data_IF_949883137289
#
_entry.id   IF_949883137289
#
_cell.length_a   1.000
_cell.length_b   1.000
_cell.length_c   1.000
_cell.angle_alpha   90.00
_cell.angle_beta   90.00
_cell.angle_gamma   90.00
#
_symmetry.space_group_name_H-M   'P 1'
#
loop_
_entity.id
_entity.type
_entity.pdbx_description
1 polymer ?
#
# COMPACT_ATOMS: atom_id res chain seq x y z
N UNK A 1 10.10 -18.77 9.62
CA UNK A 1 9.29 -17.69 9.58
C UNK A 1 10.22 -16.87 10.65
N UNK A 2 11.46 -15.72 9.86
CA UNK A 2 12.36 -15.27 10.51
C UNK A 2 12.02 -13.88 11.28
N UNK A 3 10.74 -14.06 11.92
CA UNK A 3 10.27 -12.67 12.36
C UNK A 3 10.39 -13.35 14.48
N UNK A 4 10.21 -12.24 15.36
CA UNK A 4 10.28 -12.56 16.71
C UNK A 4 8.55 -13.18 16.96
N UNK A 5 8.27 -13.87 18.09
CA UNK A 5 6.62 -14.00 18.60
C UNK A 5 6.77 -13.96 19.97
N UNK A 6 5.80 -13.69 20.20
CA UNK A 6 5.28 -13.80 21.57
C UNK A 6 5.06 -15.15 21.89
N UNK A 7 5.88 -15.77 22.88
CA UNK A 7 5.60 -17.05 23.43
C UNK A 7 4.03 -17.45 23.56
N UNK A 8 3.71 -18.65 22.86
CA UNK A 8 2.24 -19.00 23.21
C UNK A 8 2.18 -18.98 24.31
N UNK A 9 2.49 -19.65 25.34
CA UNK A 9 2.27 -19.30 26.93
C UNK A 9 1.42 -18.00 27.18
N UNK A 10 2.28 -17.20 27.02
CA UNK A 10 2.32 -15.77 27.42
C UNK A 10 1.18 -14.94 26.81
N UNK A 11 -0.25 -15.53 27.43
CA UNK A 11 -1.30 -14.85 27.02
C UNK A 11 -1.63 -13.90 27.43
N UNK A 12 -1.16 -13.07 28.35
CA UNK A 12 -1.39 -12.24 28.90
C UNK A 12 -0.72 -10.76 28.43
N UNK A 13 0.19 -11.37 27.67
CA UNK A 13 1.02 -10.09 26.91
C UNK A 13 0.14 -10.03 25.56
N UNK A 14 -0.43 -11.18 24.93
CA UNK A 14 -0.96 -10.85 23.62
C UNK A 14 -2.52 -9.80 24.22
N UNK A 15 -3.13 -10.26 25.06
CA UNK A 15 -4.65 -9.61 25.29
C UNK A 15 -4.34 -7.83 26.01
N UNK A 16 -3.04 -7.40 26.40
CA UNK A 16 -2.57 -6.37 26.91
C UNK A 16 -2.40 -5.48 25.38
N UNK A 17 -1.52 -6.41 24.29
CA UNK A 17 -1.23 -5.69 22.75
C UNK A 17 -2.63 -5.51 22.15
N UNK A 18 -3.52 -6.74 22.31
CA UNK A 18 -4.95 -6.43 21.69
C UNK A 18 -5.56 -5.20 22.04
N UNK A 19 -5.97 -5.06 23.22
CA UNK A 19 -6.14 -3.65 23.83
C UNK A 19 -5.80 -2.33 23.77
N UNK A 20 -4.24 -2.50 23.92
CA UNK A 20 -3.38 -1.51 23.85
C UNK A 20 -3.39 -0.62 21.86
N UNK A 21 -3.95 -1.63 21.50
CA UNK A 21 -4.07 -1.38 19.48
C UNK A 21 -5.25 -1.68 19.03
N UNK A 22 -5.61 -1.71 19.98
CA UNK A 22 -7.59 -1.63 19.98
C UNK A 22 -7.65 -2.72 18.35
N UNK A 23 -6.92 -3.98 18.69
CA UNK A 23 -6.84 -5.12 17.61
C UNK A 23 -8.26 -5.98 17.30
N UNK A 24 -9.31 -5.53 16.80
CA UNK A 24 -10.92 -6.07 16.53
C UNK A 24 -10.79 -7.40 15.83
N UNK A 25 -9.71 -7.61 14.59
CA UNK A 25 -10.03 -9.07 13.96
C UNK A 25 -8.44 -8.76 13.25
N UNK A 26 -8.47 -9.70 12.60
CA UNK A 26 -7.43 -10.35 11.48
C UNK A 26 -7.48 -10.74 10.39
N UNK A 27 -6.59 -10.17 9.49
CA UNK A 27 -5.27 -10.05 9.69
C UNK A 27 -5.15 -8.42 10.20
N UNK A 28 -3.88 -7.97 10.75
CA UNK A 28 -4.25 -6.64 11.95
C UNK A 28 -2.41 -6.41 11.67
N UNK A 29 -2.02 -5.51 11.37
CA UNK A 29 -0.51 -4.93 11.13
C UNK A 29 -0.52 -3.42 11.98
N UNK A 30 0.01 -3.61 12.66
CA UNK A 30 0.32 -2.48 13.53
C UNK A 30 2.06 -1.96 13.15
N UNK A 31 2.27 -1.12 12.68
CA UNK A 31 3.70 -0.19 12.86
C UNK A 31 4.07 0.82 13.30
N UNK A 32 4.76 0.35 14.15
CA UNK A 32 5.56 1.65 15.23
C UNK A 32 7.17 2.41 14.66
N UNK A 33 6.79 3.60 14.71
CA UNK A 33 7.48 4.67 14.43
C UNK A 33 8.73 5.30 15.55
N UNK A 34 9.82 5.32 15.52
CA UNK A 34 10.94 5.13 16.38
C UNK A 34 10.43 6.70 17.27
N UNK A 35 10.34 7.73 16.49
CA UNK A 35 9.17 9.15 17.38
C UNK A 35 7.96 8.71 17.86
N UNK A 36 8.22 8.05 19.35
CA UNK A 36 7.13 7.68 19.76
C UNK A 36 6.66 8.65 20.77
N UNK A 37 6.95 9.62 20.57
CA UNK A 37 7.24 11.11 22.26
C UNK A 37 5.85 11.71 21.97
N UNK A 38 4.51 11.22 21.64
CA UNK A 38 3.35 11.92 21.04
C UNK A 38 2.44 11.02 20.81
N UNK A 39 2.49 9.96 20.73
CA UNK A 39 1.06 8.74 20.59
C UNK A 39 0.47 8.81 19.41
N UNK A 40 1.06 9.58 18.36
CA UNK A 40 0.62 9.38 16.89
C UNK A 40 1.74 9.01 15.96
N UNK A 41 2.41 8.15 16.51
CA UNK A 41 3.39 7.45 16.15
C UNK A 41 2.80 5.82 15.45
N UNK A 42 1.97 5.29 15.74
CA UNK A 42 0.87 4.33 15.51
C UNK A 42 0.43 4.45 14.29
N UNK A 43 0.68 3.64 13.12
CA UNK A 43 0.35 3.03 11.78
C UNK A 43 -0.66 1.89 12.19
N UNK A 44 -1.82 2.47 11.97
CA UNK A 44 -3.08 1.18 12.06
C UNK A 44 -3.40 0.38 10.64
N UNK A 45 -2.70 0.95 9.74
CA UNK A 45 -3.72 0.67 8.56
C UNK A 45 -2.45 -0.14 7.91
N UNK A 46 -1.32 -0.87 8.41
CA UNK A 46 -0.61 -1.74 7.92
C UNK A 46 -0.72 -2.95 6.91
N UNK A 47 -1.69 -3.38 7.56
CA UNK A 47 -2.53 -4.10 5.85
C UNK A 47 -2.62 -3.78 4.67
N UNK A 48 -2.91 -2.46 4.99
CA UNK A 48 -3.99 -1.60 3.61
C UNK A 48 -2.65 -0.64 2.61
N UNK A 49 -2.05 -0.74 3.71
CA UNK A 49 -0.40 -0.11 3.25
C UNK A 49 0.49 -0.73 2.21
N UNK A 50 0.38 -1.83 3.24
CA UNK A 50 1.45 -3.19 2.51
C UNK A 50 0.38 -3.82 0.78
N UNK A 51 -1.37 -3.77 1.14
CA UNK A 51 -2.09 -4.44 -0.07
C UNK A 51 -1.76 -2.89 -1.22
N UNK A 52 -1.63 -1.74 -0.99
CA UNK A 52 -1.60 -0.63 -2.04
C UNK A 52 -0.15 -0.53 -2.64
N UNK A 53 0.72 -0.31 -1.97
CA UNK A 53 2.13 -0.08 -1.43
C UNK A 53 3.42 -0.89 -1.48
N UNK A 54 2.77 -2.03 -1.11
CA UNK A 54 4.11 -2.98 -0.53
C UNK A 54 5.56 -2.70 -0.41
N UNK A 55 6.73 -3.14 -0.74
CA UNK A 55 7.64 -2.39 -0.60
C UNK A 55 8.06 -0.76 -0.73
N UNK A 56 7.21 -0.23 -1.29
CA UNK A 56 7.28 1.04 -1.60
C UNK A 56 7.20 1.79 -0.52
N UNK A 57 6.15 1.94 0.37
CA UNK A 57 6.02 2.33 1.52
C UNK A 57 6.82 2.75 2.45
N UNK A 58 8.04 1.60 2.40
CA UNK A 58 9.03 1.65 3.65
C UNK A 58 9.88 2.98 3.51
N UNK A 59 10.03 3.83 3.99
CA UNK A 59 9.97 3.10 5.74
C UNK A 59 8.95 3.34 6.60
N UNK A 60 7.80 3.66 5.76
CA UNK A 60 6.03 4.23 6.38
C UNK A 60 6.28 5.42 6.86
N UNK A 61 7.21 6.24 6.40
CA UNK A 61 7.16 7.76 7.33
C UNK A 61 5.72 8.14 6.52
N UNK A 62 5.26 9.60 7.44
CA UNK A 62 3.81 9.85 6.56
C UNK A 62 4.71 10.82 5.22
N UNK A 63 6.07 11.67 5.49
CA UNK A 63 6.32 11.95 3.98
C UNK A 63 6.20 10.90 2.92
N UNK A 64 6.82 9.54 3.39
CA UNK A 64 6.95 8.61 1.82
C UNK A 64 5.71 8.25 1.67
N UNK A 65 4.67 8.42 2.41
CA UNK A 65 3.02 7.88 2.17
C UNK A 65 2.74 8.69 1.32
N UNK A 66 2.72 10.36 1.85
CA UNK A 66 2.37 11.32 1.45
C UNK A 66 2.89 11.42 -0.41
N UNK A 67 4.34 11.09 -0.67
CA UNK A 67 4.73 11.27 -1.66
C UNK A 67 4.31 10.32 -2.52
N UNK A 68 4.28 9.08 -2.37
CA UNK A 68 2.99 7.77 -3.26
C UNK A 68 1.66 8.10 -3.22
N UNK A 69 1.16 8.78 -2.45
CA UNK A 69 -0.40 9.39 -2.50
C UNK A 69 -0.57 10.36 -4.14
N UNK A 70 0.63 11.48 -3.80
CA UNK A 70 0.60 12.08 -4.81
C UNK A 70 0.97 11.25 -6.29
N UNK A 71 2.01 10.75 -5.88
CA UNK A 71 2.21 10.07 -7.47
C UNK A 71 1.47 8.89 -8.31
N UNK A 72 0.04 8.80 -6.96
CA UNK A 72 -1.12 7.69 -7.37
C UNK A 72 -2.00 8.74 -8.02
N UNK A 73 -2.18 9.96 -7.76
CA UNK A 73 -2.99 11.02 -7.77
C UNK A 73 -2.59 11.77 -9.37
N UNK A 74 -0.99 11.80 -9.53
CA UNK A 74 -0.94 12.16 -10.64
C UNK A 74 -0.86 11.85 -11.91
N UNK A 75 -0.94 9.94 -11.42
CA UNK A 75 -0.93 9.08 -12.78
C UNK A 75 -2.78 8.95 -13.00
N UNK A 76 -3.32 9.08 -11.67
CA UNK A 76 -4.94 9.47 -12.27
C UNK A 76 -5.54 10.53 -13.08
N UNK A 77 -5.17 11.90 -12.81
CA UNK A 77 -4.97 13.06 -13.51
C UNK A 77 -4.36 12.96 -15.10
N UNK A 78 -3.08 12.07 -15.56
CA UNK A 78 -2.79 11.78 -16.33
C UNK A 78 -2.81 10.45 -17.15
N UNK A 79 -4.21 10.01 -16.67
CA UNK A 79 -4.72 9.19 -17.55
C UNK A 79 -5.11 8.92 -19.00
N UNK A 80 -4.29 8.53 -19.87
CA UNK A 80 -5.21 8.24 -21.50
C UNK A 80 -5.76 6.88 -21.77
N UNK A 81 -5.88 6.96 -22.65
CA UNK A 81 -6.75 5.71 -23.14
C UNK A 81 -5.54 4.54 -23.69
N UNK A 82 -4.47 4.84 -23.89
CA UNK A 82 -3.03 4.10 -24.22
C UNK A 82 -2.55 3.38 -22.36
N UNK A 83 -2.61 4.54 -22.14
CA UNK A 83 -2.28 3.76 -20.62
C UNK A 83 -3.17 3.11 -19.44
N UNK A 84 -4.76 2.99 -19.92
CA UNK A 84 -5.58 2.32 -19.47
C UNK A 84 -5.60 0.82 -20.17
N UNK A 85 -6.16 1.12 -21.94
CA UNK A 85 -6.23 -0.38 -22.31
C UNK A 85 -5.15 -0.64 -23.18
N UNK A 86 -4.09 0.30 -23.40
CA UNK A 86 -2.63 -0.17 -23.84
C UNK A 86 -2.03 -1.98 -23.10
N UNK A 87 -2.03 -3.21 -24.03
CA UNK A 87 -1.42 -4.13 -22.96
C UNK A 87 -0.05 -4.35 -24.03
N UNK A 88 1.21 -4.55 -23.92
CA UNK A 88 1.81 -4.60 -24.83
C UNK A 88 1.65 -6.24 -25.48
N UNK A 89 0.95 -6.58 -24.92
CA UNK A 89 0.50 -8.30 -25.47
C UNK A 89 -0.79 -8.44 -26.06
N UNK A 90 -1.46 -7.34 -26.10
CA UNK A 90 -2.92 -7.43 -26.85
C UNK A 90 -3.21 -5.92 -27.48
N UNK A 91 -2.30 -5.23 -28.41
CA UNK A 91 -2.81 -3.98 -28.80
C UNK A 91 -3.06 -4.38 -30.12
N UNK A 92 -3.88 -4.76 -30.49
CA UNK A 92 -4.85 -5.39 -31.71
C UNK A 92 -5.82 -4.38 -32.18
N UNK A 93 -5.72 -3.53 -31.01
CA UNK A 93 -6.58 -2.05 -32.00
C UNK A 93 -5.83 -0.76 -32.26
N UNK A 94 -4.54 -0.52 -31.92
CA UNK A 94 -4.13 0.78 -31.87
C UNK A 94 -3.30 0.84 -33.48
N UNK A 95 -3.15 -0.88 -34.02
CA UNK A 95 -2.77 -1.01 -35.18
C UNK A 95 -3.90 -0.39 -36.56
N UNK A 96 -4.75 -0.07 -36.40
CA UNK A 96 -6.06 -0.06 -37.09
C UNK A 96 -6.27 1.11 -38.08
N UNK A 97 -5.61 1.85 -37.20
CA UNK A 97 -6.01 3.69 -37.36
C UNK A 97 -4.95 3.96 -38.79
N UNK A 98 -4.21 3.70 -39.03
CA UNK A 98 -3.34 4.27 -40.38
C UNK A 98 -3.31 3.72 -41.50
N UNK A 99 -4.20 2.90 -41.91
CA UNK A 99 -5.00 3.10 -43.18
C UNK A 99 -6.00 2.89 -43.73
N UNK A 100 -6.13 3.47 -45.06
CA UNK A 100 -7.54 4.53 -45.64
C UNK A 100 -7.70 5.67 -44.77
N UNK A 101 -7.43 6.44 -45.44
CA UNK A 101 -7.59 7.23 -46.74
C UNK A 101 -6.76 7.98 -47.35
N UNK A 102 -5.66 7.87 -48.36
CA UNK A 102 -4.85 8.45 -49.75
C UNK A 102 -4.99 7.90 -50.26
N UNK A 103 -6.28 7.74 -51.50
CA UNK A 103 -5.80 8.06 -52.58
C UNK A 103 -7.51 7.68 -52.97
#
# INVERSE_FOLDING_TARGET
MPWLAIPFSDLETKKALNRKYDVEGIPCLVMLQPDDSKGEATLRDGVELIYRYGVQAYPFSKERLEQLHEAEREKLENQTLANLLANNHRDYVLSHTTGLLTQ
#
